data_IF_560626456299
#
_entry.id   IF_560626456299
#
_cell.length_a   1.000
_cell.length_b   1.000
_cell.length_c   1.000
_cell.angle_alpha   90.00
_cell.angle_beta   90.00
_cell.angle_gamma   90.00
#
_symmetry.space_group_name_H-M   'P 1'
#
loop_
_entity.id
_entity.type
_entity.pdbx_description
1 polymer ?
#
# COMPACT_ATOMS: atom_id res chain seq x y z
N UNK A 1 15.81 17.32 33.07
CA UNK A 1 16.12 15.96 31.88
C UNK A 1 15.21 15.82 31.04
N UNK A 2 15.92 15.95 29.67
CA UNK A 2 14.77 16.12 28.57
C UNK A 2 14.15 14.85 28.49
N UNK A 3 12.93 14.25 28.47
CA UNK A 3 12.61 12.96 28.05
C UNK A 3 13.25 13.00 26.79
N UNK A 4 14.00 11.75 26.10
CA UNK A 4 14.40 11.39 24.99
C UNK A 4 12.69 11.12 25.09
N UNK A 5 11.88 11.51 24.16
CA UNK A 5 11.22 11.12 23.36
C UNK A 5 11.25 10.07 22.32
N UNK A 6 10.90 8.80 22.20
CA UNK A 6 11.63 7.54 21.52
C UNK A 6 10.66 7.59 20.65
N UNK A 7 10.61 8.56 19.57
CA UNK A 7 9.86 8.07 18.56
C UNK A 7 10.70 7.08 17.62
N UNK A 8 10.16 6.08 16.67
CA UNK A 8 10.95 5.65 16.15
C UNK A 8 11.99 5.79 15.15
N UNK A 9 12.62 5.56 14.58
CA UNK A 9 13.55 6.01 13.70
C UNK A 9 13.54 5.38 12.38
N UNK A 10 14.38 6.02 11.57
CA UNK A 10 14.50 5.17 10.53
C UNK A 10 15.55 4.35 10.10
N UNK A 11 15.31 3.09 9.96
CA UNK A 11 16.83 2.60 9.21
C UNK A 11 16.71 1.67 7.86
N UNK A 12 17.49 1.99 6.75
CA UNK A 12 17.95 1.08 5.83
C UNK A 12 18.41 -0.63 6.09
N UNK A 13 17.87 -1.49 5.67
CA UNK A 13 18.55 -2.69 5.73
C UNK A 13 18.46 -3.58 3.95
N UNK A 14 19.25 -4.35 4.09
CA UNK A 14 19.30 -5.22 2.90
C UNK A 14 18.12 -6.49 3.93
N UNK A 15 17.08 -6.74 3.67
CA UNK A 15 16.62 -7.97 3.83
C UNK A 15 16.22 -9.05 2.96
N UNK A 16 16.43 -10.21 3.30
CA UNK A 16 16.07 -11.45 2.93
C UNK A 16 15.10 -12.40 3.72
N UNK A 17 13.95 -12.72 2.94
CA UNK A 17 12.76 -13.62 3.64
C UNK A 17 12.80 -14.62 2.73
N UNK A 18 12.85 -16.19 3.64
CA UNK A 18 12.62 -17.44 2.84
C UNK A 18 11.44 -17.63 2.23
N UNK A 19 11.39 -18.29 1.07
CA UNK A 19 10.08 -18.67 0.60
C UNK A 19 10.03 -19.91 -0.07
N UNK A 20 9.60 -21.17 -0.12
CA UNK A 20 9.76 -22.30 -0.42
C UNK A 20 11.31 -22.68 -0.90
N UNK A 21 11.94 -22.83 -0.25
CA UNK A 21 13.38 -23.53 -0.72
C UNK A 21 14.57 -22.02 -1.27
N UNK A 22 13.74 -21.22 -2.02
CA UNK A 22 14.49 -19.92 -2.46
C UNK A 22 14.27 -18.62 -1.37
N UNK A 23 14.80 -17.65 -1.69
CA UNK A 23 14.47 -16.16 -0.67
C UNK A 23 14.47 -15.41 -1.55
N UNK A 24 13.47 -14.24 -1.60
CA UNK A 24 13.52 -13.34 -1.92
C UNK A 24 14.21 -11.85 -1.28
N UNK A 25 15.00 -10.93 -1.92
CA UNK A 25 15.87 -9.85 -1.27
C UNK A 25 15.08 -8.76 -2.00
N UNK A 26 15.31 -7.62 -0.78
CA UNK A 26 14.72 -6.13 -1.13
C UNK A 26 15.70 -5.67 -0.20
N UNK A 27 15.63 -4.42 -0.61
CA UNK A 27 16.63 -2.85 -0.09
C UNK A 27 14.88 -2.31 0.63
N UNK A 28 15.31 -2.13 2.01
CA UNK A 28 13.99 -1.66 2.37
C UNK A 28 14.34 -0.72 3.65
N UNK A 29 13.11 0.05 3.75
CA UNK A 29 13.21 0.78 4.87
C UNK A 29 12.26 0.66 5.53
N UNK A 30 12.87 0.81 6.84
CA UNK A 30 11.16 1.12 8.15
C UNK A 30 11.63 2.05 9.18
N UNK A 31 10.27 1.99 9.63
CA UNK A 31 9.93 3.37 10.84
C UNK A 31 9.98 2.43 11.45
N UNK A 32 10.59 2.03 12.77
CA UNK A 32 10.69 1.20 13.94
C UNK A 32 10.39 0.15 13.31
N UNK A 33 9.43 -0.93 13.51
CA UNK A 33 9.49 -2.32 13.13
C UNK A 33 7.88 -2.34 11.75
N UNK A 34 7.87 -0.59 11.60
CA UNK A 34 7.08 -1.09 9.95
C UNK A 34 8.01 -0.93 8.97
N UNK A 35 7.31 -1.75 7.79
CA UNK A 35 8.23 -1.50 6.87
C UNK A 35 8.21 -0.47 5.72
N UNK A 36 8.59 0.47 5.77
CA UNK A 36 7.34 2.07 4.92
C UNK A 36 8.01 1.67 3.39
N UNK A 37 8.89 1.42 3.33
CA UNK A 37 9.35 1.36 1.41
C UNK A 37 10.11 -0.11 1.43
N UNK A 38 9.85 -0.62 -0.04
CA UNK A 38 11.23 -2.19 -0.28
C UNK A 38 11.00 -1.74 -1.79
N UNK A 39 12.01 -2.02 -2.36
CA UNK A 39 12.46 -2.33 -3.80
C UNK A 39 12.29 -3.51 -4.20
N UNK A 40 11.51 -4.39 -3.45
CA UNK A 40 10.72 -5.73 -4.17
C UNK A 40 9.08 -5.44 -4.42
N UNK A 41 8.68 -4.25 -3.98
CA UNK A 41 7.09 -3.77 -3.79
C UNK A 41 6.25 -4.25 -4.86
N UNK A 42 6.83 -3.75 -6.41
CA UNK A 42 6.33 -4.20 -7.81
C UNK A 42 6.81 -5.88 -7.95
N UNK A 43 8.07 -6.08 -7.59
CA UNK A 43 8.76 -7.54 -8.27
C UNK A 43 9.45 -8.29 -7.33
N UNK A 44 8.86 -9.53 -7.10
CA UNK A 44 9.86 -9.76 -5.72
C UNK A 44 11.04 -10.65 -6.53
N UNK A 45 12.12 -10.26 -6.22
CA UNK A 45 13.96 -10.53 -6.65
C UNK A 45 13.82 -11.98 -5.95
N UNK A 46 13.58 -13.06 -6.20
CA UNK A 46 14.47 -14.41 -5.98
C UNK A 46 15.57 -15.12 -6.44
N UNK A 47 16.41 -15.66 -5.50
CA UNK A 47 17.94 -15.99 -5.43
C UNK A 47 18.16 -17.04 -4.44
N UNK A 48 19.01 -17.94 -4.50
CA UNK A 48 19.35 -19.01 -3.86
C UNK A 48 20.63 -19.52 -3.15
N UNK A 49 21.54 -17.88 -3.68
CA UNK A 49 23.07 -18.29 -2.73
C UNK A 49 23.08 -16.86 -2.34
N UNK A 50 23.29 -15.69 -2.85
CA UNK A 50 23.58 -14.29 -2.50
C UNK A 50 22.75 -13.50 -2.90
N UNK A 51 22.89 -12.26 -2.13
CA UNK A 51 21.86 -11.21 -2.46
C UNK A 51 23.15 -9.67 -2.42
N UNK A 52 23.44 -9.27 -3.37
CA UNK A 52 24.33 -8.18 -2.93
C UNK A 52 24.03 -7.20 -3.87
N UNK A 53 23.77 -6.23 -2.90
CA UNK A 53 23.37 -4.25 -2.93
C UNK A 53 24.99 -3.91 -3.19
N UNK A 54 24.87 -3.05 -4.44
CA UNK A 54 26.10 -3.28 -5.29
C UNK A 54 26.30 -1.42 -5.34
N UNK A 55 26.75 0.24 -5.15
CA UNK A 55 26.69 1.13 -5.84
C UNK A 55 27.88 0.63 -7.20
N UNK A 56 27.66 0.94 -7.93
CA UNK A 56 28.80 0.83 -9.31
C UNK A 56 29.77 2.10 -9.43
N UNK A 57 30.51 1.96 -10.22
CA UNK A 57 31.74 2.66 -10.32
C UNK A 57 30.99 4.20 -11.51
N UNK A 58 29.72 3.84 -12.37
CA UNK A 58 29.04 4.82 -13.33
C UNK A 58 27.68 5.05 -12.28
N UNK A 59 27.93 4.98 -10.82
CA UNK A 59 27.07 5.64 -10.10
C UNK A 59 25.46 4.57 -10.21
N UNK A 60 25.42 3.83 -10.60
CA UNK A 60 24.06 2.71 -10.19
C UNK A 60 23.99 1.52 -9.12
N UNK A 61 22.79 2.18 -8.54
CA UNK A 61 22.85 1.24 -7.33
C UNK A 61 21.54 0.16 -7.71
N UNK A 62 22.47 -1.49 -7.31
CA UNK A 62 21.52 -2.87 -7.79
C UNK A 62 21.43 -3.71 -6.70
N UNK A 63 20.22 -4.58 -6.49
CA UNK A 63 20.03 -5.55 -6.49
C UNK A 63 20.22 -6.61 -7.25
N UNK A 64 21.40 -7.43 -6.74
CA UNK A 64 21.93 -8.61 -7.46
C UNK A 64 21.86 -10.07 -6.81
N UNK A 65 22.07 -10.97 -7.80
CA UNK A 65 22.23 -12.63 -7.18
C UNK A 65 24.20 -12.65 -7.32
N UNK A 66 24.03 -14.03 -7.41
CA UNK A 66 25.77 -14.62 -7.54
C UNK A 66 26.20 -14.97 -9.12
N UNK A 67 24.89 -14.67 -10.26
CA UNK A 67 25.25 -14.61 -10.93
C UNK A 67 24.99 -12.99 -12.03
N UNK A 68 25.19 -12.10 -11.41
CA UNK A 68 24.76 -11.02 -11.81
C UNK A 68 23.57 -10.63 -12.14
N UNK A 69 22.25 -11.20 -11.88
CA UNK A 69 21.23 -10.57 -12.27
C UNK A 69 20.56 -10.31 -11.35
N UNK A 70 20.49 -9.00 -12.34
CA UNK A 70 19.73 -7.55 -11.82
C UNK A 70 18.32 -8.16 -11.28
N UNK A 71 18.12 -7.79 -9.87
CA UNK A 71 16.76 -8.08 -8.97
C UNK A 71 15.80 -6.38 -9.22
N UNK A 72 16.56 -5.59 -8.85
CA UNK A 72 16.08 -4.17 -8.93
C UNK A 72 17.48 -3.14 -8.83
N UNK A 73 17.19 -2.03 -9.76
CA UNK A 73 18.30 -1.00 -9.56
C UNK A 73 17.51 0.26 -9.93
N UNK A 74 18.05 1.22 -9.44
CA UNK A 74 18.07 2.40 -9.08
C UNK A 74 17.61 3.47 -10.35
N UNK A 75 18.46 2.95 -11.83
CA UNK A 75 18.69 3.46 -12.90
C UNK A 75 19.24 4.75 -13.21
N UNK A 76 20.71 4.71 -12.46
CA UNK A 76 21.12 6.18 -12.40
C UNK A 76 22.61 6.05 -12.88
N UNK A 77 23.00 5.30 -13.91
CA UNK A 77 24.06 4.90 -14.58
C UNK A 77 24.39 6.32 -15.13
N UNK A 78 25.56 6.63 -14.88
CA UNK A 78 26.43 8.38 -15.42
C UNK A 78 25.43 9.39 -15.29
N UNK A 79 25.05 9.53 -14.06
CA UNK A 79 24.36 10.59 -13.33
C UNK A 79 25.57 11.11 -12.32
N UNK A 80 26.46 10.32 -12.19
CA UNK A 80 27.73 11.09 -11.08
C UNK A 80 26.94 10.86 -9.65
N UNK A 81 26.60 9.84 -9.44
CA UNK A 81 26.34 9.32 -7.91
C UNK A 81 27.06 8.87 -7.32
N UNK A 82 27.22 9.23 -5.93
CA UNK A 82 28.66 8.70 -5.35
C UNK A 82 28.09 8.25 -4.10
N UNK A 83 27.34 8.56 -3.40
CA UNK A 83 26.07 8.35 -2.10
C UNK A 83 25.08 8.28 -2.17
N UNK A 84 24.55 6.91 -1.19
CA UNK A 84 23.23 6.53 -0.69
C UNK A 84 23.42 7.26 0.72
N UNK A 85 21.82 7.83 0.82
CA UNK A 85 21.63 8.44 2.11
C UNK A 85 20.27 8.34 2.21
N UNK A 86 20.12 8.18 3.77
CA UNK A 86 18.70 8.06 4.55
C UNK A 86 18.87 9.26 5.34
N UNK A 87 17.63 9.84 4.82
CA UNK A 87 17.18 11.23 5.92
C UNK A 87 16.47 10.64 6.52
N UNK A 88 16.74 12.00 7.26
CA UNK A 88 15.76 11.98 8.61
C UNK A 88 14.48 11.64 8.46
N UNK A 89 13.76 12.33 7.20
CA UNK A 89 11.87 12.18 6.85
C UNK A 89 11.81 10.60 5.83
N UNK A 90 12.95 9.94 6.66
CA UNK A 90 12.68 8.49 5.90
C UNK A 90 13.14 8.06 4.00
N UNK A 91 13.29 9.10 3.40
CA UNK A 91 13.73 9.49 1.81
C UNK A 91 14.96 8.78 1.85
N UNK A 92 14.76 7.67 0.75
CA UNK A 92 16.57 7.01 0.93
C UNK A 92 16.61 7.76 -0.59
N UNK A 93 17.73 8.56 -0.57
CA UNK A 93 18.26 9.94 -1.82
C UNK A 93 19.54 8.67 -2.00
N UNK A 94 19.78 9.27 -4.02
CA UNK A 94 21.24 8.90 -4.31
C UNK A 94 21.29 10.18 -4.51
N UNK A 95 22.60 10.82 -4.04
CA UNK A 95 23.33 12.32 -4.72
C UNK A 95 24.83 12.07 -4.87
N UNK A 96 24.91 13.09 -5.70
CA UNK A 96 26.24 12.99 -6.50
C UNK A 96 27.02 13.88 -5.55
N UNK A 97 28.36 14.40 -5.94
CA UNK A 97 29.57 15.26 -5.49
C UNK A 97 28.93 16.52 -5.04
N UNK A 98 28.42 16.74 -5.32
CA UNK A 98 27.41 18.60 -5.27
C UNK A 98 26.84 18.19 -4.35
N UNK A 99 26.06 16.66 -4.00
CA UNK A 99 24.93 17.02 -2.96
C UNK A 99 23.24 16.63 -4.01
N UNK A 100 23.41 17.27 -4.94
CA UNK A 100 22.32 17.27 -5.92
C UNK A 100 22.04 15.60 -5.94
N UNK A 101 20.42 15.39 -5.70
CA UNK A 101 19.85 14.56 -5.41
C UNK A 101 19.31 13.89 -7.39
N UNK A 102 20.08 12.64 -7.25
CA UNK A 102 20.02 12.00 -8.83
C UNK A 102 18.48 11.11 -8.65
N UNK A 103 18.33 10.67 -7.54
CA UNK A 103 17.13 9.63 -6.94
C UNK A 103 16.49 9.53 -5.79
N UNK A 104 15.35 9.32 -5.70
CA UNK A 104 14.62 9.22 -4.52
C UNK A 104 13.38 8.10 -4.28
N UNK A 105 14.02 7.59 -3.28
CA UNK A 105 12.55 6.50 -2.81
C UNK A 105 11.16 7.21 -2.57
N UNK A 106 10.85 8.41 -2.28
CA UNK A 106 9.91 8.94 -1.96
C UNK A 106 8.88 9.31 -3.89
N UNK A 107 9.79 9.49 -5.03
CA UNK A 107 9.51 9.36 -6.33
C UNK A 107 8.71 7.47 -6.96
N UNK A 108 9.05 6.71 -6.07
CA UNK A 108 8.59 5.59 -5.93
C UNK A 108 7.84 4.41 -5.06
N UNK A 109 6.71 5.29 -4.13
CA UNK A 109 6.14 5.26 -3.48
C UNK A 109 5.46 3.24 -3.32
N UNK A 110 5.78 2.72 -2.23
CA UNK A 110 4.82 1.52 -1.99
C UNK A 110 3.21 1.35 -1.88
N UNK A 111 2.76 0.95 -1.18
CA UNK A 111 1.49 0.89 0.04
C UNK A 111 1.43 2.41 0.90
N UNK A 112 2.44 2.59 1.45
CA UNK A 112 3.24 4.08 2.35
C UNK A 112 3.20 4.82 1.97
N UNK A 113 2.72 5.90 1.94
CA UNK A 113 2.81 7.51 1.96
C UNK A 113 3.89 8.38 3.21
N UNK A 114 4.58 8.61 3.38
CA UNK A 114 5.30 9.43 4.26
C UNK A 114 5.14 10.72 4.85
N UNK A 115 5.37 11.32 5.78
CA UNK A 115 4.82 12.56 6.46
C UNK A 115 5.65 13.52 5.25
N UNK A 116 5.61 14.62 4.90
CA UNK A 116 5.79 15.79 4.32
C UNK A 116 6.24 15.07 2.61
N UNK A 117 6.23 13.72 2.26
CA UNK A 117 6.28 13.54 0.91
C UNK A 117 4.84 13.77 0.39
N UNK A 118 4.98 13.95 -1.19
CA UNK A 118 4.04 14.54 -2.31
C UNK A 118 3.43 13.66 -3.61
N UNK A 119 2.70 12.91 -3.70
CA UNK A 119 1.90 12.32 -4.45
C UNK A 119 1.18 13.02 -5.32
N UNK A 120 1.47 12.81 -6.71
CA UNK A 120 1.20 14.10 -8.08
C UNK A 120 -0.11 12.40 -8.69
N UNK A 121 -0.89 13.31 -9.37
CA UNK A 121 -2.09 11.95 -10.43
C UNK A 121 -1.34 11.01 -11.03
N UNK A 122 0.24 11.47 -11.18
CA UNK A 122 1.07 10.47 -11.96
C UNK A 122 1.68 9.49 -11.14
N UNK A 123 1.64 9.37 -9.96
CA UNK A 123 2.23 8.18 -8.82
C UNK A 123 0.65 7.90 -8.20
N UNK A 124 0.59 6.61 -7.47
CA UNK A 124 -0.54 6.05 -6.83
C UNK A 124 0.68 5.07 -5.75
N UNK A 125 -0.32 4.51 -4.31
CA UNK A 125 -0.47 3.68 -3.99
C UNK A 125 -1.07 2.53 -4.49
N UNK A 126 -0.13 1.22 -4.11
CA UNK A 126 0.12 -0.04 -4.24
C UNK A 126 -0.43 -1.15 -3.57
N UNK A 127 -1.25 -1.50 -3.13
CA UNK A 127 -1.36 -2.74 -2.07
C UNK A 127 -0.22 -4.23 -2.75
N UNK A 128 0.70 -4.41 -2.20
CA UNK A 128 1.20 -6.04 -2.73
C UNK A 128 0.26 -6.96 -3.44
N UNK A 129 0.18 -7.81 -3.98
CA UNK A 129 -0.46 -8.97 -4.81
C UNK A 129 -1.09 -9.41 -3.98
N UNK A 130 -2.29 -9.61 -3.63
CA UNK A 130 -3.36 -10.88 -2.77
C UNK A 130 -2.82 -12.43 -3.73
N UNK A 131 -1.89 -12.88 -2.60
CA UNK A 131 -1.75 -14.56 -3.49
C UNK A 131 -1.55 -14.42 -4.81
N UNK A 132 -1.57 -15.87 -5.99
CA UNK A 132 -1.46 -16.03 -7.56
C UNK A 132 -2.06 -15.06 -8.14
N UNK A 133 -3.25 -14.56 -7.52
CA UNK A 133 -4.55 -13.89 -8.56
C UNK A 133 -4.46 -12.95 -9.46
N UNK A 134 -3.33 -11.95 -8.80
CA UNK A 134 -2.74 -10.54 -9.59
C UNK A 134 -3.83 -9.56 -8.98
N UNK A 135 -4.62 -9.91 -7.82
CA UNK A 135 -5.45 -8.67 -7.17
C UNK A 135 -4.43 -7.91 -6.38
N UNK A 136 -5.10 -6.35 -6.38
CA UNK A 136 -4.05 -5.71 -5.90
C UNK A 136 -5.34 -4.60 -5.39
N UNK A 137 -4.94 -3.92 -4.32
CA UNK A 137 -5.76 -2.30 -4.53
C UNK A 137 -4.97 -1.35 -4.36
N UNK A 138 -5.30 -0.14 -5.13
CA UNK A 138 -4.41 1.09 -5.65
C UNK A 138 -5.13 2.72 -4.80
N UNK A 139 -4.64 3.35 -4.15
CA UNK A 139 -4.74 4.95 -4.34
C UNK A 139 -4.50 5.52 -4.93
N UNK A 140 -5.60 6.35 -5.69
CA UNK A 140 -5.17 7.54 -6.76
C UNK A 140 -5.52 8.34 -6.65
N UNK A 141 -4.78 9.35 -7.63
CA UNK A 141 -5.72 10.82 -7.12
C UNK A 141 -5.55 10.73 -8.79
N UNK A 142 -7.37 11.43 -9.04
CA UNK A 142 -7.88 12.00 -10.23
C UNK A 142 -8.20 13.66 -9.77
N UNK A 143 -8.72 14.01 -10.94
CA UNK A 143 -8.98 15.35 -11.55
C UNK A 143 -10.00 16.12 -10.22
N UNK A 144 -10.73 15.45 -10.23
CA UNK A 144 -12.15 15.67 -9.31
C UNK A 144 -12.06 15.01 -7.79
N UNK A 145 -11.56 13.99 -7.95
CA UNK A 145 -11.92 12.82 -6.42
C UNK A 145 -10.34 12.22 -6.31
N UNK A 146 -9.95 11.72 -4.90
CA UNK A 146 -9.03 10.94 -4.49
C UNK A 146 -9.94 9.83 -4.51
N UNK A 147 -9.29 8.28 -4.93
CA UNK A 147 -10.17 7.31 -4.38
C UNK A 147 -9.22 5.93 -4.36
N UNK A 148 -10.30 4.64 -3.90
CA UNK A 148 -9.72 3.45 -3.72
C UNK A 148 -10.06 2.86 -4.55
N UNK A 149 -9.39 1.59 -5.45
CA UNK A 149 -9.57 0.98 -6.26
C UNK A 149 -8.95 -0.73 -6.36
N UNK A 150 -10.36 -1.61 -6.22
CA UNK A 150 -10.02 -2.95 -6.33
C UNK A 150 -9.43 -3.55 -7.94
N UNK A 151 -8.35 -3.63 -7.73
CA UNK A 151 -7.43 -4.11 -9.25
C UNK A 151 -7.38 -5.73 -9.31
N UNK A 152 -7.96 -6.08 -10.67
CA UNK A 152 -8.04 -7.37 -10.71
C UNK A 152 -7.89 -7.82 -12.49
N UNK A 153 -6.56 -8.06 -13.18
CA UNK A 153 -6.26 -8.29 -14.22
C UNK A 153 -6.74 -6.75 -15.23
N UNK A 154 -7.40 -6.72 -15.72
CA UNK A 154 -7.73 -5.73 -16.77
C UNK A 154 -9.03 -4.93 -16.19
N UNK A 155 -9.71 -5.59 -14.66
CA UNK A 155 -10.76 -4.78 -14.24
C UNK A 155 -10.41 -3.83 -13.13
N UNK A 156 -10.89 -2.76 -12.69
CA UNK A 156 -10.78 -1.57 -11.82
C UNK A 156 -12.42 -1.21 -11.38
N UNK A 157 -12.20 -1.51 -10.33
CA UNK A 157 -13.37 -1.38 -9.68
C UNK A 157 -13.51 -0.21 -8.37
N UNK A 158 -14.08 0.96 -8.11
CA UNK A 158 -13.70 2.08 -6.93
C UNK A 158 -14.84 1.68 -6.15
N UNK A 159 -14.14 1.73 -4.52
CA UNK A 159 -15.23 1.29 -3.61
C UNK A 159 -14.95 2.31 -2.58
N UNK A 160 -14.29 2.97 -2.74
CA UNK A 160 -14.17 4.33 -1.88
C UNK A 160 -13.89 5.65 -2.70
N UNK A 161 -14.37 7.16 -2.45
CA UNK A 161 -14.25 7.78 -3.37
C UNK A 161 -14.22 9.19 -2.08
N UNK A 162 -12.92 10.36 -2.00
CA UNK A 162 -13.23 11.58 -1.64
C UNK A 162 -13.39 12.86 -2.57
N UNK A 163 -13.98 13.50 -2.28
CA UNK A 163 -14.43 14.94 -3.28
C UNK A 163 -13.76 15.90 -2.53
N UNK A 164 -13.40 16.68 -2.81
CA UNK A 164 -13.31 18.30 -2.25
C UNK A 164 -14.21 18.72 -3.09
N UNK A 165 -14.27 19.61 -1.65
CA UNK A 165 -15.81 20.76 -1.60
C UNK A 165 -15.20 21.47 -1.80
N UNK A 166 -14.30 22.41 -2.49
CA UNK A 166 -14.30 23.44 -3.11
C UNK A 166 -14.14 22.15 -4.60
N UNK A 167 -14.82 22.60 -5.74
CA UNK A 167 -14.50 22.17 -6.83
C UNK A 167 -13.35 22.78 -7.99
N UNK A 168 -12.32 22.33 -7.41
CA UNK A 168 -11.05 22.20 -8.32
C UNK A 168 -10.32 21.33 -8.34
N UNK A 169 -9.11 21.48 -9.54
CA UNK A 169 -8.52 20.02 -9.22
C UNK A 169 -7.73 19.76 -8.53
N UNK A 170 -7.41 18.69 -8.28
CA UNK A 170 -6.66 18.21 -7.54
C UNK A 170 -5.30 17.56 -8.39
N UNK A 171 -4.09 18.52 -8.13
CA UNK A 171 -3.08 18.05 -9.14
C UNK A 171 -2.03 17.23 -8.03
N UNK A 172 -1.64 17.29 -7.03
CA UNK A 172 -1.20 16.76 -5.76
C UNK A 172 -1.87 16.71 -4.51
N UNK A 173 -1.91 15.60 -3.59
CA UNK A 173 -2.01 15.76 -2.40
C UNK A 173 -0.65 15.09 -1.41
N UNK A 174 -0.68 16.01 0.25
CA UNK A 174 0.59 16.01 0.58
C UNK A 174 0.15 15.01 2.60
N UNK A 175 0.90 14.79 2.71
CA UNK A 175 0.34 14.17 3.94
C UNK A 175 1.58 15.29 4.95
N UNK A 176 0.52 16.00 5.60
CA UNK A 176 0.82 16.64 6.84
C UNK A 176 0.73 16.17 8.43
N UNK A 177 1.57 16.33 10.08
CA UNK A 177 1.10 16.22 10.73
C UNK A 177 -0.67 16.26 10.89
N UNK A 178 -1.17 16.99 10.37
CA UNK A 178 -2.89 16.69 11.08
C UNK A 178 -3.65 16.11 9.66
N UNK A 179 -2.98 15.73 8.67
CA UNK A 179 -4.02 15.59 7.53
C UNK A 179 -3.09 15.04 6.68
N UNK A 180 -3.91 14.55 5.42
CA UNK A 180 -3.45 14.55 3.73
C UNK A 180 -4.48 15.77 3.26
N UNK A 181 -3.83 16.64 2.73
CA UNK A 181 -3.79 17.55 2.50
C UNK A 181 -4.43 17.65 0.97
N UNK A 182 -5.08 18.26 -0.28
CA UNK A 182 -5.06 18.06 -1.33
C UNK A 182 -4.53 19.44 -1.68
N UNK A 183 -4.01 19.53 -3.20
CA UNK A 183 -3.47 20.60 -3.53
C UNK A 183 -4.24 20.78 -5.48
N UNK A 184 -4.02 21.81 -5.46
CA UNK A 184 -3.93 22.68 -6.47
C UNK A 184 -2.80 22.67 -7.62
N UNK A 185 -1.89 22.89 -8.65
CA UNK A 185 -1.45 23.29 -8.85
C UNK A 185 -0.42 24.75 -8.50
N UNK A 186 -0.59 25.32 -8.25
CA UNK A 186 -0.83 26.58 -7.55
C UNK A 186 -0.34 26.64 -6.31
N UNK A 187 -0.01 25.57 -5.45
CA UNK A 187 -0.15 24.73 -4.28
C UNK A 187 -1.04 25.32 -3.29
N UNK A 188 -2.23 25.74 -3.69
CA UNK A 188 -3.37 26.09 -2.80
C UNK A 188 -4.29 24.63 -2.47
N UNK A 189 -4.26 24.95 -1.16
CA UNK A 189 -4.87 23.24 -0.37
C UNK A 189 -6.33 23.99 -0.41
N UNK A 190 -6.99 22.72 -1.19
CA UNK A 190 -8.72 23.05 -1.65
C UNK A 190 -9.55 22.18 -0.54
N UNK A 191 -9.17 20.88 0.16
CA UNK A 191 -9.39 20.13 0.84
C UNK A 191 -8.57 19.19 1.89
N UNK A 192 -9.00 18.55 2.73
CA UNK A 192 -8.33 17.49 3.35
C UNK A 192 -8.91 16.53 4.18
N UNK A 193 -8.09 15.52 4.08
CA UNK A 193 -8.89 14.55 5.65
C UNK A 193 -7.95 14.89 6.34
N UNK A 194 -8.68 15.19 7.45
CA UNK A 194 -8.32 14.84 8.95
C UNK A 194 -7.70 14.11 9.66
N UNK A 195 -6.91 14.23 10.55
CA UNK A 195 -6.44 12.84 11.83
C UNK A 195 -7.42 13.55 13.05
N UNK A 196 -7.70 12.58 13.87
CA UNK A 196 -8.73 13.25 15.05
C UNK A 196 -7.61 13.00 15.63
N UNK A 197 -6.73 12.18 15.86
CA UNK A 197 -5.31 12.32 16.80
C UNK A 197 -4.72 13.20 17.49
N UNK A 198 -4.55 13.34 18.54
CA UNK A 198 -3.66 14.34 19.56
C UNK A 198 -2.18 14.38 18.82
N UNK A 199 -1.39 13.69 18.57
CA UNK A 199 -0.14 13.19 18.36
C UNK A 199 -0.08 13.65 16.83
N UNK A 200 1.22 14.07 16.15
CA UNK A 200 1.51 14.13 14.91
C UNK A 200 1.56 12.79 13.81
N UNK A 201 0.91 13.24 12.73
CA UNK A 201 1.03 11.74 11.63
C UNK A 201 2.32 11.91 11.13
N UNK A 202 2.61 10.50 11.11
CA UNK A 202 4.23 9.63 10.73
C UNK A 202 3.97 9.07 9.30
N UNK A 203 2.79 8.84 8.55
CA UNK A 203 2.58 7.81 7.81
C UNK A 203 1.03 7.59 7.16
N UNK A 204 0.91 7.57 5.69
CA UNK A 204 -0.76 6.94 5.51
C UNK A 204 -0.43 6.01 4.91
N UNK A 205 -0.93 4.48 5.17
CA UNK A 205 -0.84 3.42 4.39
C UNK A 205 -2.33 3.20 3.88
N UNK A 206 -2.33 2.44 2.93
CA UNK A 206 -3.06 1.77 1.96
C UNK A 206 -2.69 -0.25 2.96
N UNK A 207 -4.24 -0.30 3.47
CA UNK A 207 -3.72 -1.93 3.58
C UNK A 207 -3.95 -2.89 3.08
N UNK A 208 -2.46 -3.96 3.06
CA UNK A 208 -2.41 -5.08 2.18
C UNK A 208 -2.84 -5.70 2.50
N UNK A 209 -4.21 -6.27 2.57
CA UNK A 209 -4.88 -6.75 3.12
C UNK A 209 -6.32 -6.86 3.13
N UNK A 210 -6.46 -5.76 3.54
CA UNK A 210 -7.40 -4.86 3.79
C UNK A 210 -8.59 -3.95 2.48
N UNK A 211 -7.29 -2.96 2.07
CA UNK A 211 -8.00 -2.01 0.82
C UNK A 211 -8.14 -0.83 1.70
N UNK A 212 -8.11 -0.74 2.79
CA UNK A 212 -8.59 0.59 3.49
C UNK A 212 -7.48 1.22 4.03
N UNK A 213 -7.79 2.86 3.83
CA UNK A 213 -6.83 4.19 3.89
C UNK A 213 -6.91 4.23 5.19
N UNK A 214 -5.72 4.52 5.95
CA UNK A 214 -5.56 4.42 7.66
C UNK A 214 -4.25 5.80 7.58
N UNK A 215 -4.88 6.81 8.54
CA UNK A 215 -3.55 7.94 8.76
C UNK A 215 -2.90 7.06 10.58
N UNK A 216 -1.58 7.44 10.31
CA UNK A 216 -1.01 6.96 11.53
C UNK A 216 -0.23 7.43 12.11
N UNK A 217 -0.18 7.68 13.56
CA UNK A 217 0.91 8.48 14.42
C UNK A 217 1.08 7.55 15.40
N UNK A 218 2.47 7.72 16.03
CA UNK A 218 2.80 7.01 16.98
C UNK A 218 2.55 7.05 18.47
N UNK A 219 1.83 6.41 19.46
CA UNK A 219 1.79 5.85 20.62
C UNK A 219 3.07 5.55 21.42
N UNK A 220 3.22 6.58 22.05
CA UNK A 220 4.41 6.64 22.79
C UNK A 220 4.25 5.51 23.83
N UNK A 221 2.85 5.36 24.48
CA UNK A 221 2.40 4.79 25.55
C UNK A 221 1.90 2.86 25.00
N UNK A 222 1.74 2.91 24.04
CA UNK A 222 0.93 1.61 23.53
C UNK A 222 2.60 1.03 22.96
N UNK A 223 3.28 2.01 22.90
CA UNK A 223 5.03 1.40 21.88
C UNK A 223 4.63 1.32 20.35
N UNK A 224 3.07 1.75 19.89
CA UNK A 224 3.15 1.13 18.61
C UNK A 224 2.73 2.12 18.01
N UNK A 225 2.36 1.91 16.37
CA UNK A 225 1.70 3.03 15.58
C UNK A 225 0.28 2.99 15.48
N UNK A 226 -0.59 3.75 15.93
CA UNK A 226 -2.01 3.74 15.82
C UNK A 226 -2.64 4.28 14.51
N UNK A 227 -4.00 3.86 14.69
CA UNK A 227 -4.88 4.12 13.65
C UNK A 227 -5.64 5.64 13.78
N UNK A 228 -5.75 7.08 13.43
CA UNK A 228 -6.37 7.86 13.93
C UNK A 228 -7.21 8.46 12.54
N UNK A 229 -7.60 7.75 11.84
CA UNK A 229 -8.41 7.45 10.70
C UNK A 229 -8.35 6.43 9.71
N UNK A 230 -9.43 6.13 9.23
CA UNK A 230 -9.95 5.18 8.27
C UNK A 230 -10.78 5.33 7.76
N UNK A 231 -10.75 5.04 6.40
CA UNK A 231 -11.44 5.62 5.45
C UNK A 231 -12.97 4.59 4.72
N UNK A 232 -12.85 3.46 5.90
CA UNK A 232 -14.16 2.32 6.00
C UNK A 232 -14.05 1.70 7.24
N UNK A 233 -15.41 2.71 7.87
CA UNK A 233 -15.07 2.34 9.47
C UNK A 233 -15.95 0.81 9.64
N UNK A 234 -16.39 0.28 8.96
CA UNK A 234 -17.15 -1.10 9.41
C UNK A 234 -16.37 -2.23 8.28
N UNK A 235 -16.08 -3.48 9.03
CA UNK A 235 -15.90 -4.87 7.69
C UNK A 235 -16.35 -5.10 6.99
N UNK A 236 -17.61 -4.50 6.48
CA UNK A 236 -18.63 -4.79 5.81
C UNK A 236 -18.57 -4.30 4.54
N UNK A 237 -18.01 -3.17 4.53
CA UNK A 237 -17.68 -2.41 3.61
C UNK A 237 -16.53 -2.51 2.63
N UNK A 238 -15.42 -3.08 3.27
CA UNK A 238 -14.11 -3.47 2.75
C UNK A 238 -14.86 -4.12 1.57
N UNK A 239 -13.88 -4.08 0.21
CA UNK A 239 -14.62 -4.95 -0.82
C UNK A 239 -14.35 -6.21 -0.58
N UNK A 240 -13.30 -7.05 -0.25
CA UNK A 240 -13.50 -8.54 0.41
C UNK A 240 -14.14 -9.27 1.29
N UNK A 241 -14.94 -8.24 2.15
CA UNK A 241 -15.42 -9.15 3.06
C UNK A 241 -16.30 -10.10 3.05
N UNK A 242 -17.02 -10.33 1.87
CA UNK A 242 -17.64 -11.54 1.75
C UNK A 242 -17.29 -12.39 1.69
N UNK A 243 -15.75 -12.74 1.44
CA UNK A 243 -14.40 -13.85 1.96
C UNK A 243 -14.76 -14.54 2.81
N UNK A 244 -14.42 -13.51 3.71
CA UNK A 244 -14.30 -13.84 4.77
C UNK A 244 -15.46 -14.46 5.75
N UNK A 245 -16.76 -14.39 5.50
CA UNK A 245 -17.98 -14.62 5.42
C UNK A 245 -17.89 -16.10 5.04
N UNK A 246 -18.05 -16.48 3.90
CA UNK A 246 -17.49 -17.54 3.30
C UNK A 246 -16.97 -18.59 4.04
N UNK A 247 -15.80 -18.28 4.28
CA UNK A 247 -15.00 -19.02 5.63
C UNK A 247 -15.18 -19.13 6.58
N UNK A 248 -16.61 -18.41 7.23
CA UNK A 248 -16.66 -17.90 8.17
C UNK A 248 -17.71 -19.64 8.47
N UNK A 249 -18.68 -19.87 7.42
CA UNK A 249 -19.35 -20.65 7.69
C UNK A 249 -19.01 -22.17 7.34
N UNK A 250 -17.58 -22.20 7.08
CA UNK A 250 -17.06 -23.88 7.50
C UNK A 250 -16.61 -23.53 8.53
N UNK A 251 -16.29 -22.56 9.67
CA UNK A 251 -15.70 -22.49 11.04
C UNK A 251 -16.58 -22.54 12.32
N UNK A 252 -18.00 -22.16 11.67
CA UNK A 252 -19.03 -22.07 12.72
C UNK A 252 -18.92 -20.37 13.51
N UNK A 253 -18.13 -19.12 13.00
CA UNK A 253 -18.28 -18.52 13.38
C UNK A 253 -19.19 -17.18 12.21
N UNK A 254 -19.92 -16.80 12.80
CA UNK A 254 -21.49 -16.19 12.04
C UNK A 254 -21.03 -14.77 11.79
N UNK A 255 -20.80 -14.06 10.61
CA UNK A 255 -20.39 -12.59 10.29
C UNK A 255 -21.31 -11.78 10.16
N UNK A 256 -22.05 -11.21 10.56
CA UNK A 256 -23.62 -10.97 10.57
C UNK A 256 -23.18 -9.13 9.98
N UNK A 257 -23.21 -9.06 8.80
CA UNK A 257 -23.21 -8.05 8.09
C UNK A 257 -24.70 -7.66 7.88
N UNK A 258 -25.44 -6.20 8.47
CA UNK A 258 -26.59 -6.26 8.50
C UNK A 258 -27.33 -5.54 7.19
N UNK A 259 -26.48 -5.39 6.17
CA UNK A 259 -26.84 -5.14 4.90
C UNK A 259 -26.93 -6.30 4.04
N UNK A 260 -26.51 -7.37 4.23
CA UNK A 260 -26.78 -8.65 3.46
C UNK A 260 -27.87 -9.70 4.69
N UNK A 261 -28.79 -9.90 3.96
CA UNK A 261 -29.98 -11.01 4.48
C UNK A 261 -29.70 -11.92 4.38
N UNK A 262 -29.95 -12.61 5.70
CA UNK A 262 -29.91 -13.82 6.47
C UNK A 262 -30.09 -15.29 5.08
N UNK A 263 -28.78 -16.04 4.90
CA UNK A 263 -28.72 -17.15 3.75
C UNK A 263 -29.21 -18.08 4.56
N UNK A 264 -30.77 -18.28 4.25
CA UNK A 264 -31.49 -19.81 4.49
C UNK A 264 -30.59 -20.79 3.68
N UNK A 265 -30.16 -22.05 3.75
CA UNK A 265 -29.80 -23.34 2.60
C UNK A 265 -30.78 -24.13 2.79
N UNK A 266 -32.14 -24.36 1.46
CA UNK A 266 -32.72 -25.56 1.22
C UNK A 266 -32.02 -26.24 0.25
N UNK A 267 -32.04 -27.82 0.58
CA UNK A 267 -31.42 -28.77 0.49
C UNK A 267 -32.08 -29.04 -1.68
N UNK A 268 -32.79 -28.03 -1.76
CA UNK A 268 -32.99 -28.40 -3.24
C UNK A 268 -32.73 -27.40 -4.23
N UNK A 269 -31.95 -27.54 -5.31
CA UNK A 269 -31.17 -26.78 -6.29
C UNK A 269 -30.19 -25.58 -5.98
N UNK A 270 -29.08 -25.05 -6.40
CA UNK A 270 -28.10 -24.47 -6.28
C UNK A 270 -28.56 -22.98 -6.89
N UNK A 271 -29.39 -22.20 -6.48
CA UNK A 271 -29.71 -20.91 -6.80
C UNK A 271 -29.32 -19.88 -5.73
N UNK A 272 -28.54 -19.32 -5.61
CA UNK A 272 -27.79 -18.63 -4.67
C UNK A 272 -28.34 -17.02 -5.41
N UNK A 273 -29.18 -16.52 -4.43
CA UNK A 273 -29.75 -15.75 -5.17
C UNK A 273 -29.36 -14.36 -3.79
N UNK A 274 -28.17 -13.98 -4.01
CA UNK A 274 -27.42 -13.11 -3.16
C UNK A 274 -28.00 -11.99 -3.28
N UNK A 275 -28.74 -11.67 -2.42
CA UNK A 275 -29.44 -10.20 -1.77
C UNK A 275 -28.24 -9.31 -1.31
N UNK A 276 -27.48 -9.21 -2.44
CA UNK A 276 -26.31 -7.69 -2.07
C UNK A 276 -27.24 -6.36 -2.99
N UNK A 277 -26.44 -5.18 -2.04
CA UNK A 277 -27.08 -4.09 -2.34
C UNK A 277 -26.44 -3.79 -4.26
N UNK A 278 -27.00 -3.51 -5.08
CA UNK A 278 -26.87 -3.57 -6.90
C UNK A 278 -25.33 -3.76 -6.97
N UNK A 279 -24.56 -2.63 -6.09
CA UNK A 279 -22.95 -2.34 -6.38
C UNK A 279 -21.86 -3.63 -6.33
N UNK A 280 -22.68 -4.60 -5.40
CA UNK A 280 -21.29 -5.85 -5.02
C UNK A 280 -22.13 -6.86 -5.78
N UNK A 281 -23.36 -6.83 -6.34
CA UNK A 281 -23.99 -8.09 -6.78
C UNK A 281 -23.29 -8.92 -7.90
N UNK A 282 -22.96 -7.77 -8.55
CA UNK A 282 -21.87 -7.54 -10.16
C UNK A 282 -20.40 -8.62 -9.76
N UNK A 283 -19.65 -8.52 -8.72
CA UNK A 283 -18.23 -8.57 -7.96
C UNK A 283 -18.28 -10.58 -7.68
N UNK A 284 -19.87 -10.48 -6.61
CA UNK A 284 -19.93 -11.85 -6.29
C UNK A 284 -20.29 -12.77 -7.11
N UNK A 285 -21.13 -12.55 -8.20
CA UNK A 285 -21.49 -13.11 -9.25
C UNK A 285 -20.63 -13.69 -10.28
N UNK A 286 -19.61 -13.28 -10.11
CA UNK A 286 -18.45 -13.25 -11.13
C UNK A 286 -17.17 -14.39 -10.42
N UNK A 287 -16.90 -13.36 -8.82
CA UNK A 287 -16.28 -14.67 -8.14
C UNK A 287 -16.95 -15.99 -7.94
N UNK A 288 -18.25 -16.31 -8.00
CA UNK A 288 -18.47 -17.20 -7.90
C UNK A 288 -18.19 -18.68 -8.95
N UNK A 289 -18.60 -17.92 -9.98
CA UNK A 289 -18.19 -18.57 -11.67
C UNK A 289 -16.83 -18.72 -11.36
N UNK A 290 -16.05 -17.82 -11.33
CA UNK A 290 -14.16 -18.28 -11.14
C UNK A 290 -13.86 -19.35 -9.91
N UNK A 291 -15.18 -19.62 -8.76
CA UNK A 291 -14.68 -20.31 -7.86
C UNK A 291 -15.03 -21.97 -8.55
N UNK A 292 -16.47 -21.87 -9.27
CA UNK A 292 -16.81 -22.72 -9.68
C UNK A 292 -15.82 -23.52 -11.16
N UNK A 293 -15.55 -22.69 -11.80
CA UNK A 293 -14.10 -22.93 -13.20
C UNK A 293 -12.82 -23.45 -12.17
N UNK A 294 -12.63 -23.40 -11.44
CA UNK A 294 -11.30 -23.81 -10.49
C UNK A 294 -11.86 -25.23 -10.28
N UNK A 295 -12.72 -25.38 -9.52
CA UNK A 295 -13.43 -26.55 -8.72
C UNK A 295 -13.36 -27.81 -10.08
N UNK A 296 -14.18 -27.18 -11.46
CA UNK A 296 -14.27 -28.19 -12.62
C UNK A 296 -12.86 -28.33 -13.26
N UNK A 297 -11.56 -28.07 -13.13
CA UNK A 297 -10.96 -28.40 -13.72
C UNK A 297 -9.44 -28.96 -12.17
N UNK A 298 -9.58 -29.14 -11.31
CA UNK A 298 -9.07 -30.24 -10.37
C UNK A 298 -9.63 -31.79 -10.73
#
# INVERSE_FOLDING_TARGET
>A
METEQLSPNFRTALSVEAINEKYWCSLDIFLGDVRVWTSGHLSKFYTTEKCVLELTYYGDLRLKDQNDRIGWRSGTSGQGVERLQLLRTGNLVLVDSLNLIKWQSFNFPTNIMMWGQSLSSATRLTSFPINSSNLFYSFEIQYDKIALYLNFGNWKYSYWEFRPSIKKNITFVQLSSEGLGLFTGKHQKIDQITSEGPEPLRFLALGNNTGNLGLYHYSAEQGEFEESYEALNTSCDLPLAWQEILRGYVGGVELRCSSYGVLSLSSRAIQMRLMLPKKYVQICAWMTVLVLQHNIQT
#
